data_IF_702962655673
#
_entry.id   IF_702962655673
#
_cell.length_a   1.000
_cell.length_b   1.000
_cell.length_c   1.000
_cell.angle_alpha   90.00
_cell.angle_beta   90.00
_cell.angle_gamma   90.00
#
_symmetry.space_group_name_H-M   'P 1'
#
loop_
_entity.id
_entity.type
_entity.pdbx_description
1 polymer ?
#
# COMPACT_ATOMS: atom_id res chain seq x y z
N UNK A 1 -7.61 -0.48 -0.72
CA UNK A 1 -6.78 -1.29 -1.43
C UNK A 1 -6.03 -0.63 -2.94
N UNK A 2 -4.97 -1.08 -2.78
CA UNK A 2 -3.47 0.03 -3.96
C UNK A 2 -2.91 -1.72 -4.81
N UNK A 3 -3.04 -1.33 -5.95
CA UNK A 3 -2.70 -2.10 -7.07
C UNK A 3 -1.05 -1.54 -7.53
N UNK A 4 -0.50 -2.47 -7.98
CA UNK A 4 0.66 -2.09 -8.45
C UNK A 4 1.13 -3.25 -9.15
N UNK A 5 2.28 -2.60 -10.14
CA UNK A 5 2.70 -3.15 -11.17
C UNK A 5 3.99 -4.46 -10.32
N UNK A 6 4.30 -4.73 -9.44
CA UNK A 6 5.68 -5.10 -8.69
C UNK A 6 5.97 -4.55 -7.55
N UNK A 7 6.69 -5.03 -7.05
CA UNK A 7 7.26 -5.10 -5.26
C UNK A 7 8.37 -3.94 -5.62
N UNK A 8 8.84 -4.19 -6.27
CA UNK A 8 9.91 -2.55 -6.44
C UNK A 8 9.17 -1.28 -6.51
N UNK A 9 7.90 -1.41 -7.19
CA UNK A 9 7.26 -0.07 -7.17
C UNK A 9 6.59 0.42 -6.04
N UNK A 10 5.91 -0.93 -4.90
CA UNK A 10 5.42 -0.72 -4.00
C UNK A 10 6.32 -0.36 -2.93
N UNK A 11 7.80 -1.11 -2.62
CA UNK A 11 8.67 -0.48 -1.87
C UNK A 11 9.45 1.23 -2.05
N UNK A 12 8.98 1.66 -3.44
CA UNK A 12 9.69 2.94 -3.93
C UNK A 12 8.41 3.93 -3.50
N UNK A 13 6.89 3.57 -3.21
CA UNK A 13 5.54 4.31 -2.69
C UNK A 13 6.04 4.30 -1.02
N UNK A 14 6.24 2.90 -0.41
CA UNK A 14 6.47 2.55 0.62
C UNK A 14 7.66 3.71 1.27
N UNK A 15 8.54 3.89 0.87
CA UNK A 15 9.62 4.96 1.43
C UNK A 15 9.53 6.32 0.63
N UNK A 16 8.23 6.91 -0.53
CA UNK A 16 8.22 8.11 -0.22
C UNK A 16 7.98 8.82 0.56
N UNK A 17 8.80 9.72 0.84
CA UNK A 17 8.73 11.12 1.51
C UNK A 17 7.48 11.49 2.37
N UNK A 18 6.72 11.64 2.08
CA UNK A 18 4.90 12.28 2.01
C UNK A 18 4.57 10.81 2.71
N UNK A 19 4.41 9.90 1.84
CA UNK A 19 3.92 8.68 2.95
C UNK A 19 4.54 8.41 3.50
N UNK A 20 5.27 8.08 4.01
CA UNK A 20 6.73 8.02 5.23
C UNK A 20 5.73 8.68 6.44
N UNK A 21 6.06 9.97 6.04
CA UNK A 21 5.53 11.30 7.16
C UNK A 21 4.25 10.81 7.60
N UNK A 22 2.95 10.53 6.48
CA UNK A 22 1.45 10.10 7.32
C UNK A 22 1.65 8.85 7.86
N UNK A 23 2.26 8.05 7.59
CA UNK A 23 2.28 6.56 8.37
C UNK A 23 2.91 6.65 9.70
N UNK A 24 4.09 7.69 9.62
CA UNK A 24 4.22 8.04 11.37
C UNK A 24 3.34 8.74 12.27
N UNK A 25 2.55 9.95 11.84
CA UNK A 25 1.80 10.24 12.01
C UNK A 25 0.80 9.34 12.36
N UNK A 26 0.06 8.78 11.70
CA UNK A 26 -1.06 7.77 11.88
C UNK A 26 -0.81 6.71 13.10
N UNK A 27 0.81 6.58 13.23
CA UNK A 27 0.70 5.72 13.82
C UNK A 27 0.84 6.05 15.30
N UNK A 28 1.48 7.28 15.64
CA UNK A 28 1.36 8.55 16.82
C UNK A 28 -0.25 8.78 16.86
N UNK A 29 -0.88 8.92 16.22
CA UNK A 29 -2.14 9.23 16.42
C UNK A 29 -3.57 8.50 16.75
N UNK A 30 -3.28 8.08 15.74
CA UNK A 30 -4.61 7.27 15.88
C UNK A 30 -5.00 5.68 15.87
N UNK A 31 -3.84 5.09 15.33
CA UNK A 31 -3.67 3.19 15.34
C UNK A 31 -2.86 2.64 16.26
N UNK A 32 -3.02 2.20 17.55
CA UNK A 32 -2.89 1.72 18.34
C UNK A 32 -1.83 -0.13 17.86
N UNK A 33 -2.37 -0.64 16.59
CA UNK A 33 -2.26 -1.60 15.52
C UNK A 33 -2.26 -1.36 14.39
N UNK A 34 -1.61 -1.92 13.10
CA UNK A 34 -2.12 -2.29 11.89
C UNK A 34 -1.50 -3.25 11.06
N UNK A 35 -1.90 -3.64 10.04
CA UNK A 35 -1.35 -4.95 9.74
C UNK A 35 -1.26 -4.41 8.21
N UNK A 36 -0.31 -4.51 6.86
CA UNK A 36 -0.40 -4.81 5.69
C UNK A 36 -0.40 -5.76 5.16
N UNK A 37 -0.94 -6.14 4.20
CA UNK A 37 -0.58 -7.06 3.64
C UNK A 37 -0.42 -7.34 1.91
N UNK A 38 0.80 -7.87 1.49
CA UNK A 38 0.55 -7.44 -0.26
C UNK A 38 0.65 -9.17 -0.77
N UNK A 39 -0.23 -8.80 -2.04
CA UNK A 39 -0.73 -10.07 -2.51
C UNK A 39 -0.26 -9.95 -3.92
N UNK A 40 -0.28 -11.54 -4.43
CA UNK A 40 0.03 -11.82 -5.86
C UNK A 40 -1.33 -11.60 -6.33
N UNK A 41 -1.55 -10.50 -7.28
CA UNK A 41 -3.06 -10.67 -8.40
C UNK A 41 -2.89 -11.71 -9.20
N UNK A 42 -3.56 -13.68 -8.78
CA UNK A 42 -3.17 -14.38 -9.86
C UNK A 42 -4.00 -14.42 -11.04
N UNK A 43 -5.40 -13.74 -10.91
CA UNK A 43 -6.34 -13.27 -11.90
C UNK A 43 -7.09 -11.99 -11.84
N UNK A 44 -6.79 -11.28 -12.40
CA UNK A 44 -8.04 -9.88 -12.27
C UNK A 44 -8.97 -10.47 -13.75
N UNK A 45 -10.27 -10.13 -13.15
CA UNK A 45 -11.59 -9.58 -14.80
C UNK A 45 -12.39 -8.47 -14.61
N UNK A 46 -12.07 -7.96 -15.61
CA UNK A 46 -12.58 -6.52 -15.89
C UNK A 46 -13.61 -7.02 -16.78
N UNK A 47 -15.25 -6.82 -16.78
CA UNK A 47 -15.98 -6.46 -17.26
C UNK A 47 -16.16 -4.81 -18.02
N UNK A 48 -15.16 -4.68 -19.46
CA UNK A 48 -15.62 -3.32 -19.61
C UNK A 48 -16.40 -3.08 -21.02
N UNK A 49 -17.49 -2.63 -21.47
CA UNK A 49 -18.41 -2.59 -22.25
C UNK A 49 -18.14 -2.02 -23.25
#
# INVERSE_FOLDING_TARGET
>A
MSYWSDETAILGWKQHAEHTEVREQGRARWYQAFTTRICKVERDYSFNG
#
